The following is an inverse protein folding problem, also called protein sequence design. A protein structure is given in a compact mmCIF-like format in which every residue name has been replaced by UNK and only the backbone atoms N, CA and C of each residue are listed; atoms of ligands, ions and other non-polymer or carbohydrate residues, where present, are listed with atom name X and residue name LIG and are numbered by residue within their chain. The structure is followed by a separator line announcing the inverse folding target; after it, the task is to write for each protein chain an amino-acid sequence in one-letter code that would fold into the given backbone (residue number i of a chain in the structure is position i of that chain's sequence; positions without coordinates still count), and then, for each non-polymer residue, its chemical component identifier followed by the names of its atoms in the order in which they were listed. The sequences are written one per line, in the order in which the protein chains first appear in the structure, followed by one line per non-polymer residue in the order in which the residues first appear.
data_IF_672353021816
#
_entry.id   IF_672353021816
#
_cell.length_a   1.000
_cell.length_b   1.000
_cell.length_c   1.000
_cell.angle_alpha   90.00
_cell.angle_beta   90.00
_cell.angle_gamma   90.00
#
_symmetry.space_group_name_H-M   'P 1'
#
loop_
_entity.id
_entity.type
_entity.pdbx_description
1 polymer ?
#
# COMPACT_ATOMS: atom_id res chain seq x y z
N UNK A 1 -6.43 26.63 -2.50
CA UNK A 1 -4.95 25.97 -2.62
C UNK A 1 -4.95 24.80 -1.29
N UNK A 2 -5.91 24.24 -1.39
CA UNK A 2 -6.48 23.64 -0.46
C UNK A 2 -6.44 21.67 -0.20
N UNK A 3 -5.48 21.23 -1.29
CA UNK A 3 -5.37 19.74 -1.53
C UNK A 3 -3.94 19.00 -1.12
N UNK A 4 -3.04 20.27 -0.48
CA UNK A 4 -1.52 19.71 0.08
C UNK A 4 -1.52 18.80 1.31
N UNK A 5 -3.10 18.48 1.95
CA UNK A 5 -3.19 17.21 2.67
C UNK A 5 -3.83 16.31 2.14
N UNK A 6 -3.26 16.02 1.39
CA UNK A 6 -3.47 14.44 0.93
C UNK A 6 -3.35 13.66 2.17
N UNK A 7 -3.82 13.13 3.02
CA UNK A 7 -3.97 12.09 3.88
C UNK A 7 -2.73 11.20 3.97
N UNK A 8 -1.58 11.69 5.05
CA UNK A 8 -0.84 10.72 4.92
C UNK A 8 -0.53 9.14 5.15
N UNK A 9 -1.00 8.76 4.09
CA UNK A 9 -1.15 7.27 4.29
C UNK A 9 0.26 7.16 5.52
N UNK A 10 -0.61 6.84 6.24
CA UNK A 10 -0.17 6.19 7.59
C UNK A 10 0.82 4.57 7.46
N UNK A 11 2.27 4.35 8.37
CA UNK A 11 2.91 3.67 8.13
C UNK A 11 2.38 1.72 7.72
N UNK A 12 1.49 1.72 9.07
CA UNK A 12 0.40 0.53 9.12
C UNK A 12 -0.52 0.38 7.70
N UNK A 13 -0.96 1.48 7.45
CA UNK A 13 -2.12 1.43 5.87
C UNK A 13 -0.64 0.93 5.17
N UNK A 14 0.46 1.40 5.08
CA UNK A 14 1.11 1.28 3.72
C UNK A 14 1.72 0.01 3.62
N UNK A 15 1.88 -0.67 5.09
CA UNK A 15 2.64 -1.89 5.37
C UNK A 15 1.58 -2.85 5.03
N UNK A 16 -0.08 -2.69 5.47
CA UNK A 16 -0.65 -3.14 4.81
C UNK A 16 -0.99 -3.70 3.54
N UNK A 17 -0.95 -2.42 2.70
CA UNK A 17 -0.85 -2.55 1.53
C UNK A 17 0.01 -3.39 0.42
N UNK A 18 1.28 -2.97 0.95
CA UNK A 18 2.45 -3.76 0.90
C UNK A 18 2.14 -5.43 0.94
N UNK A 19 1.47 -5.75 1.98
CA UNK A 19 1.55 -7.41 2.19
C UNK A 19 0.58 -7.84 1.33
N UNK A 20 -0.45 -6.77 0.98
CA UNK A 20 -1.83 -7.28 0.24
C UNK A 20 -1.17 -7.65 -1.20
N UNK A 21 -0.31 -6.69 -1.69
CA UNK A 21 0.59 -6.94 -3.04
C UNK A 21 0.77 -8.34 -2.96
N UNK A 22 2.14 -8.74 -1.98
CA UNK A 22 2.97 -9.53 -1.93
C UNK A 22 1.92 -10.71 -1.58
N UNK A 23 1.24 -10.95 -0.48
CA UNK A 23 -0.01 -12.15 -0.73
C UNK A 23 -0.67 -12.26 -1.87
N UNK A 24 -1.03 -11.47 -2.80
CA UNK A 24 -1.97 -11.33 -3.64
C UNK A 24 -3.90 -11.04 -3.60
N UNK A 25 -3.34 -10.77 -2.64
CA UNK A 25 -4.92 -10.17 -2.10
C UNK A 25 -5.28 -8.82 -2.65
N UNK A 26 -4.10 -8.15 -3.10
CA UNK A 26 -4.41 -6.83 -4.29
C UNK A 26 -3.63 -7.37 -5.31
N UNK A 27 -3.70 -6.56 -6.19
CA UNK A 27 -3.10 -6.81 -7.36
C UNK A 27 -3.01 -5.25 -8.57
N UNK A 28 -1.68 -5.60 -9.29
CA UNK A 28 -1.73 -4.57 -10.32
C UNK A 28 -2.48 -4.77 -11.64
N UNK A 29 -3.24 -3.52 -12.12
CA UNK A 29 -4.44 -4.00 -13.19
C UNK A 29 -3.25 -3.73 -14.39
N UNK A 30 -3.27 -4.83 -15.01
CA UNK A 30 -2.48 -4.98 -16.37
C UNK A 30 -3.56 -5.03 -17.61
N UNK A 31 -4.76 -4.99 -17.52
CA UNK A 31 -5.00 -5.47 -18.50
C UNK A 31 -5.34 -4.04 -19.40
N UNK A 32 -5.14 -4.28 -20.49
CA UNK A 32 -5.42 -3.81 -21.89
C UNK A 32 -5.97 -1.86 -22.56
N UNK A 33 -5.43 -1.07 -21.76
CA UNK A 33 -5.07 0.03 -21.67
C UNK A 33 -3.65 0.44 -22.19
N UNK A 34 -3.84 1.37 -23.39
CA UNK A 34 -2.69 2.94 -23.90
C UNK A 34 -2.96 3.54 -22.77
N UNK A 35 -1.20 3.28 -21.45
CA UNK A 35 -1.28 3.66 -20.00
C UNK A 35 -1.44 2.60 -19.08
N UNK A 36 -1.37 1.43 -18.78
CA UNK A 36 -0.78 0.76 -18.01
C UNK A 36 -0.39 1.49 -16.98
N UNK A 37 -0.69 1.92 -15.85
CA UNK A 37 0.00 2.61 -14.67
C UNK A 37 0.42 1.21 -13.75
N UNK A 38 1.06 0.22 -14.47
CA UNK A 38 1.51 -0.74 -13.30
C UNK A 38 3.06 -0.46 -12.77
N UNK A 39 4.15 -0.19 -13.75
CA UNK A 39 5.45 0.51 -13.53
C UNK A 39 5.31 1.34 -12.38
N UNK A 40 4.14 2.59 -12.86
CA UNK A 40 4.42 4.07 -12.15
C UNK A 40 3.87 3.66 -10.78
N UNK A 41 3.05 2.90 -10.65
CA UNK A 41 2.39 2.48 -9.27
C UNK A 41 3.32 1.71 -8.16
N UNK A 42 4.39 1.12 -9.60
CA UNK A 42 5.03 0.21 -8.20
C UNK A 42 6.64 1.27 -8.24
N UNK A 43 6.95 2.29 -8.85
CA UNK A 43 7.89 3.22 -8.48
C UNK A 43 6.91 4.38 -6.98
N UNK A 44 5.82 4.74 -7.39
CA UNK A 44 4.81 5.32 -6.13
C UNK A 44 4.68 4.33 -4.90
N UNK A 45 4.62 3.48 -4.78
CA UNK A 45 5.07 2.46 -3.69
C UNK A 45 6.38 2.41 -3.16
N UNK A 46 7.17 2.28 -4.22
CA UNK A 46 8.97 2.00 -3.90
C UNK A 46 8.83 3.68 -3.22
N UNK A 47 8.85 4.73 -3.66
CA UNK A 47 9.13 6.22 -3.10
C UNK A 47 8.43 6.24 -1.91
N UNK A 48 7.04 5.95 -1.73
CA UNK A 48 6.30 5.83 -0.46
C UNK A 48 7.14 5.22 0.91
N UNK A 49 7.46 3.93 0.29
CA UNK A 49 7.68 3.12 1.12
C UNK A 49 9.29 3.81 1.80
N UNK A 50 10.18 4.03 0.83
CA UNK A 50 11.69 5.01 1.25
C UNK A 50 11.48 6.17 2.09
N UNK A 51 10.22 7.07 1.71
CA UNK A 51 9.77 7.94 2.49
C UNK A 51 9.54 7.75 3.79
N UNK A 52 8.63 6.68 4.16
CA UNK A 52 8.75 6.16 5.34
C UNK A 52 9.43 5.51 6.18
N UNK A 53 10.26 4.99 5.24
CA UNK A 53 11.26 4.86 6.43
C UNK A 53 12.57 5.97 6.67
N UNK A 54 12.41 6.82 6.17
CA UNK A 54 13.69 8.15 6.52
C UNK A 54 12.78 8.57 7.66
N UNK A 55 11.39 8.96 7.51
CA UNK A 55 10.78 9.30 8.93
C UNK A 55 10.36 8.80 10.23
N UNK A 56 9.94 7.58 9.89
CA UNK A 56 9.51 6.94 10.99
C UNK A 56 10.22 5.35 10.89
N UNK A 57 11.12 5.25 10.38
CA UNK A 57 12.33 3.70 10.38
C UNK A 57 12.64 3.42 11.73
N UNK A 58 12.90 4.37 12.11
CA UNK A 58 13.29 4.19 13.78
C UNK A 58 11.87 3.89 14.65
N UNK A 59 10.82 4.11 14.69
CA UNK A 59 9.56 3.48 15.59
C UNK A 59 9.41 2.04 14.73
N UNK A 60 9.30 1.86 13.48
CA UNK A 60 9.43 0.92 13.23
C UNK A 60 9.45 -0.39 13.64
N UNK A 61 9.07 -2.00 13.92
CA UNK A 61 9.95 -2.82 14.16
C UNK A 61 10.98 -3.39 13.04
N UNK A 62 12.14 -3.65 13.89
CA UNK A 62 13.26 -4.51 13.05
C UNK A 62 12.17 -5.49 12.02
N UNK A 63 11.41 -6.22 11.99
CA UNK A 63 11.11 -7.30 11.21
C UNK A 63 10.07 -6.29 9.75
N UNK A 64 9.52 -5.52 10.49
CA UNK A 64 8.62 -4.67 9.72
C UNK A 64 9.70 -3.59 8.70
N UNK A 65 10.77 -3.38 9.23
CA UNK A 65 11.46 -2.37 8.46
C UNK A 65 12.94 -3.25 7.56
N UNK A 66 12.45 -4.25 7.83
CA UNK A 66 13.35 -5.25 7.05
C UNK A 66 12.42 -5.49 5.85
N UNK A 67 11.48 -5.99 6.17
CA UNK A 67 10.40 -6.30 4.83
C UNK A 67 9.90 -5.05 4.10
N UNK A 68 9.65 -4.15 4.65
CA UNK A 68 9.49 -2.64 3.34
C UNK A 68 11.01 -2.27 3.03
N UNK A 69 12.42 -2.48 3.35
CA UNK A 69 13.42 -2.46 2.52
C UNK A 69 13.54 -3.32 1.53
N UNK A 70 12.96 -4.47 1.41
CA UNK A 70 12.95 -5.92 0.79
C UNK A 70 11.79 -5.34 -0.68
N UNK A 71 10.60 -5.31 -0.11
CA UNK A 71 9.79 -4.20 -0.64
C UNK A 71 10.19 -2.95 -1.83
N UNK A 72 10.59 -2.22 -1.19
CA UNK A 72 11.36 -1.07 -1.79
C UNK A 72 12.17 -1.26 -2.62
N UNK A 73 13.25 -1.97 -2.93
CA UNK A 73 14.17 -2.57 -3.77
C UNK A 73 13.25 -3.21 -5.25
N UNK A 74 12.59 -4.47 -4.94
CA UNK A 74 12.08 -4.76 -5.41
C UNK A 74 10.78 -4.40 -6.06
N UNK A 75 9.96 -3.46 -5.87
CA UNK A 75 9.09 -2.54 -6.37
C UNK A 75 9.86 -1.36 -7.53
N UNK A 76 11.37 -0.69 -7.14
CA UNK A 76 11.90 -0.28 -7.74
C UNK A 76 12.22 -0.33 -9.11
N UNK A 77 13.00 -2.09 -8.52
CA UNK A 77 12.77 -2.50 -10.00
C UNK A 77 12.19 -3.37 -10.51
N UNK A 78 10.87 -3.56 -9.97
CA UNK A 78 9.58 -3.71 -10.83
C UNK A 78 9.09 -2.85 -12.01
N UNK A 79 9.66 -1.22 -11.30
CA UNK A 79 9.14 -0.30 -11.83
C UNK A 79 9.87 0.44 -13.46
N UNK A 80 11.43 -0.05 -12.96
CA UNK A 80 12.19 0.12 -14.28
C UNK A 80 11.79 -0.85 -15.43
N UNK A 81 11.30 -1.62 -15.27
CA UNK A 81 10.42 -2.64 -16.34
C UNK A 81 9.30 -2.41 -17.13
N UNK A 82 8.83 -2.14 -18.54
CA UNK A 82 7.95 -1.81 -18.76
C UNK A 82 6.47 -2.63 -18.71
N UNK A 83 5.64 -2.05 -18.22
CA UNK A 83 4.51 -3.31 -17.81
C UNK A 83 3.68 -4.03 -19.16
N UNK A 84 3.95 -3.00 -20.19
CA UNK A 84 3.45 -2.84 -21.60
C UNK A 84 4.41 -2.60 -22.81
N UNK A 85 4.14 -4.02 -23.60
CA UNK A 85 4.83 -3.95 -25.05
C UNK A 85 3.96 -3.17 -25.95
N UNK A 86 4.40 -2.23 -27.19
CA UNK A 86 3.66 -2.54 -28.25
C UNK A 86 3.44 -3.14 -29.41
N UNK A 87 2.64 -3.67 -29.78
CA UNK A 87 2.11 -4.79 -30.98
C UNK A 87 2.59 -4.62 -32.21
N UNK A 88 2.69 -3.21 -32.54
CA UNK A 88 3.19 -2.62 -33.77
C UNK A 88 1.62 -2.43 -34.47
N UNK A 89 0.54 -2.80 -34.75
CA UNK A 89 -0.58 -2.84 -34.54
C UNK A 89 -0.59 -1.83 -34.05
N UNK A 90 -1.90 -0.50 -34.75
CA UNK A 90 -2.55 0.79 -34.66
C UNK A 90 -4.35 0.44 -34.85
N UNK A 91 -4.79 0.79 -33.81
CA UNK A 91 -6.67 0.56 -33.75
C UNK A 91 -6.78 2.40 -34.18
N UNK A 92 -8.08 2.35 -34.10
CA UNK A 92 -8.94 3.81 -34.53
C UNK A 92 -9.11 4.03 -33.20
N UNK A 93 -9.19 4.90 -32.31
CA UNK A 93 -9.93 5.72 -31.23
C UNK A 93 -10.44 6.99 -31.40
N UNK A 94 -11.41 6.61 -31.00
CA UNK A 94 -12.14 8.17 -31.16
C UNK A 94 -12.63 8.52 -29.84
N UNK A 95 -12.24 10.02 -30.01
CA UNK A 95 -12.19 10.93 -28.96
C UNK A 95 -13.55 11.94 -28.97
N UNK A 96 -14.23 12.00 -28.08
CA UNK A 96 -16.03 12.87 -28.19
C UNK A 96 -15.47 14.70 -27.22
N UNK A 97 -15.31 15.33 -27.81
CA UNK A 97 -14.98 16.34 -27.00
C UNK A 97 -16.52 17.19 -27.65
N UNK A 98 -17.41 17.35 -27.03
CA UNK A 98 -18.44 17.90 -27.25
C UNK A 98 -19.91 17.37 -28.21
N UNK A 99 -19.68 18.16 -29.29
CA UNK A 99 -20.39 17.58 -30.53
C UNK A 99 -19.69 16.87 -31.55
N UNK A 100 -18.04 17.13 -31.53
CA UNK A 100 -17.28 16.34 -32.36
C UNK A 100 -16.53 15.43 -31.80
N UNK A 101 -16.35 14.81 -33.29
CA UNK A 101 -15.85 13.00 -33.10
C UNK A 101 -14.44 13.25 -33.64
N UNK A 102 -13.50 12.78 -32.96
CA UNK A 102 -12.09 13.12 -33.44
C UNK A 102 -11.25 11.92 -33.44
N UNK A 103 -11.23 11.25 -34.76
CA UNK A 103 -10.26 9.99 -34.84
C UNK A 103 -8.84 10.15 -34.78
N UNK A 104 -8.22 9.41 -34.08
CA UNK A 104 -6.72 8.95 -34.39
C UNK A 104 -6.35 7.58 -34.11
N UNK A 105 -5.00 7.28 -34.77
CA UNK A 105 -4.52 6.04 -34.74
C UNK A 105 -3.57 5.72 -33.19
N UNK A 106 -3.98 4.71 -32.26
CA UNK A 106 -3.34 4.65 -30.88
C UNK A 106 -2.96 3.03 -31.46
N UNK A 107 -1.42 3.14 -31.41
CA UNK A 107 -0.92 2.10 -30.79
C UNK A 107 -1.21 0.65 -30.20
N UNK A 108 -1.73 -0.42 -30.23
CA UNK A 108 -2.06 -1.59 -29.59
C UNK A 108 -1.18 -2.38 -28.75
N UNK A 109 -0.86 -2.11 -27.13
CA UNK A 109 -0.32 -3.12 -26.51
C UNK A 109 -0.95 -4.17 -26.03
N UNK A 110 0.21 -4.94 -26.18
CA UNK A 110 -0.29 -6.20 -25.08
C UNK A 110 0.57 -5.65 -23.82
N UNK A 111 0.29 -6.91 -22.97
CA UNK A 111 1.29 -7.21 -21.29
C UNK A 111 2.87 -7.57 -21.86
N UNK A 112 3.46 -6.93 -20.53
CA UNK A 112 5.04 -7.53 -20.80
C UNK A 112 4.83 -8.85 -20.60
N UNK A 113 5.26 -10.08 -20.81
CA UNK A 113 5.43 -10.74 -20.04
C UNK A 113 6.90 -11.17 -18.94
N UNK A 114 7.67 -10.51 -19.35
CA UNK A 114 8.54 -10.09 -18.43
C UNK A 114 8.65 -9.29 -17.11
N UNK A 115 7.57 -8.72 -17.25
CA UNK A 115 6.98 -7.75 -16.13
C UNK A 115 6.16 -8.79 -15.17
N UNK A 116 5.57 -9.39 -15.60
CA UNK A 116 4.65 -10.54 -15.25
C UNK A 116 5.27 -11.53 -14.56
N UNK A 117 6.66 -11.93 -14.94
CA UNK A 117 7.63 -12.62 -14.26
C UNK A 117 8.26 -12.42 -13.19
N UNK A 118 9.09 -10.67 -13.09
CA UNK A 118 9.26 -9.98 -12.01
C UNK A 118 8.03 -9.81 -10.97
N UNK A 119 7.16 -9.42 -11.13
CA UNK A 119 5.68 -9.61 -10.09
C UNK A 119 5.77 -10.33 -9.43
N UNK A 120 5.88 -11.71 -10.29
CA UNK A 120 5.30 -13.32 -9.55
C UNK A 120 7.11 -13.41 -8.41
N UNK A 121 7.75 -13.27 -9.10
CA UNK A 121 9.16 -13.45 -8.21
C UNK A 121 9.15 -12.15 -7.24
N UNK A 122 8.58 -11.27 -7.46
CA UNK A 122 8.07 -10.05 -5.87
C UNK A 122 7.37 -11.04 -5.03
N UNK A 123 6.03 -11.10 -5.21
CA UNK A 123 5.44 -12.19 -4.29
C UNK A 123 5.81 -13.31 -3.72
N UNK A 124 6.86 -14.16 -4.53
CA UNK A 124 6.82 -15.34 -3.98
C UNK A 124 8.37 -14.96 -2.65
N UNK A 125 8.99 -13.58 -3.47
CA UNK A 125 10.27 -13.55 -2.43
C UNK A 125 9.82 -12.95 -1.28
N UNK A 126 8.59 -12.60 -0.75
CA UNK A 126 7.95 -11.84 -0.08
C UNK A 126 6.87 -12.34 0.66
N UNK A 127 6.25 -13.08 0.22
CA UNK A 127 5.17 -14.04 0.71
C UNK A 127 5.16 -14.65 2.12
N UNK A 128 6.16 -14.68 2.58
CA UNK A 128 6.98 -15.44 3.99
C UNK A 128 6.68 -14.36 4.56
N UNK A 129 7.62 -13.23 4.59
CA UNK A 129 8.13 -12.25 5.01
C UNK A 129 6.93 -11.67 5.34
N UNK A 130 5.48 -11.39 4.52
CA UNK A 130 4.82 -10.66 4.68
C UNK A 130 3.35 -10.94 5.77
N UNK A 131 3.87 -12.58 5.94
CA UNK A 131 3.01 -13.26 7.07
C UNK A 131 3.29 -13.08 7.80
N UNK A 132 4.61 -13.02 8.54
CA UNK A 132 5.55 -13.00 9.35
C UNK A 132 4.91 -10.97 9.96
N UNK A 133 4.91 -10.29 9.49
CA UNK A 133 4.84 -9.28 9.65
C UNK A 133 3.39 -8.69 10.19
N UNK A 134 2.65 -9.84 8.99
CA UNK A 134 1.07 -9.87 9.30
C UNK A 134 0.85 -9.82 10.70
N UNK A 135 0.68 -11.15 11.08
CA UNK A 135 0.84 -12.06 12.49
C UNK A 135 1.59 -11.36 13.67
N UNK A 136 2.30 -10.64 13.56
CA UNK A 136 3.15 -10.02 14.38
C UNK A 136 2.29 -8.24 14.77
N UNK A 137 2.20 -7.43 13.41
CA UNK A 137 1.04 -6.51 13.92
C UNK A 137 -0.18 -6.39 14.52
N UNK A 138 -1.18 -7.78 13.64
CA UNK A 138 -2.45 -8.16 13.53
C UNK A 138 -3.02 -9.69 14.31
N UNK A 139 -2.01 -10.55 15.21
CA UNK A 139 -2.37 -11.77 15.63
C UNK A 139 -3.07 -11.21 17.03
N UNK A 140 -3.83 -12.52 17.77
CA UNK A 140 -5.14 -12.54 18.82
C UNK A 140 -4.25 -11.40 20.04
N UNK A 141 -2.92 -11.43 20.29
CA UNK A 141 -2.02 -10.73 21.20
C UNK A 141 -2.30 -9.29 21.22
N UNK A 142 -2.37 -9.04 19.64
CA UNK A 142 -2.18 -7.26 19.31
C UNK A 142 -3.46 -6.81 19.45
N UNK A 143 -4.42 -7.48 19.43
CA UNK A 143 -6.24 -7.07 19.61
C UNK A 143 -6.54 -7.42 20.94
N UNK A 144 -6.08 -8.58 21.62
CA UNK A 144 -5.95 -8.92 23.06
C UNK A 144 -5.29 -7.55 23.75
N UNK A 145 -4.45 -6.86 23.61
CA UNK A 145 -3.57 -5.63 23.96
C UNK A 145 -4.73 -4.95 23.91
N UNK A 146 -4.84 -4.83 22.69
CA UNK A 146 -6.22 -3.65 22.42
C UNK A 146 -7.06 -3.36 22.88
N UNK A 147 -7.67 -4.45 23.06
CA UNK A 147 -9.35 -4.97 24.17
C UNK A 147 -8.62 -4.58 25.57
N UNK A 148 -7.89 -5.13 26.43
CA UNK A 148 -6.97 -4.75 27.20
C UNK A 148 -6.52 -3.41 28.10
N UNK A 149 -6.15 -2.83 26.78
CA UNK A 149 -5.84 -1.27 27.16
C UNK A 149 -6.80 -0.61 26.63
N UNK A 150 -8.13 -0.97 26.33
CA UNK A 150 -9.54 -0.52 26.22
C UNK A 150 -10.32 -0.17 27.62
N UNK A 151 -10.12 -1.52 28.22
CA UNK A 151 -10.68 -2.10 29.28
C UNK A 151 -10.34 -1.03 30.15
N UNK A 152 -9.11 -1.31 30.34
CA UNK A 152 -8.33 -0.54 31.52
C UNK A 152 -8.30 0.88 31.22
N UNK A 153 -8.72 1.42 30.26
CA UNK A 153 -8.80 2.96 29.71
C UNK A 153 -10.30 3.35 30.75
N UNK A 154 -11.49 2.61 29.61
CA UNK A 154 -12.66 2.47 30.98
C UNK A 154 -12.71 2.13 32.63
N UNK A 155 -12.31 1.38 33.00
CA UNK A 155 -11.59 1.32 34.45
C UNK A 155 -11.26 2.69 34.85
N UNK A 156 -10.43 3.03 34.36
CA UNK A 156 -9.90 4.57 34.82
C UNK A 156 -10.82 6.06 34.77
N UNK A 157 -11.81 5.57 33.45
CA UNK A 157 -13.05 6.64 33.57
C UNK A 157 -13.95 7.04 34.35
N UNK A 158 -14.21 5.58 35.03
CA UNK A 158 -14.95 5.01 35.87
C UNK A 158 -14.75 5.12 37.15
N UNK A 159 -13.36 5.25 37.68
CA UNK A 159 -13.00 5.81 39.12
C UNK A 159 -13.23 7.33 39.10
N UNK A 160 -14.09 7.34 40.13
CA UNK A 160 -15.01 8.58 40.09
C UNK A 160 -13.36 9.30 41.22
N UNK A 161 -13.03 10.52 41.15
CA UNK A 161 -12.56 11.56 41.05
C UNK A 161 -12.47 11.21 42.55
N UNK A 162 -11.16 11.26 43.33
CA UNK A 162 -11.07 11.07 45.14
C UNK A 162 -11.57 12.77 45.46
N UNK A 163 -11.70 13.73 44.99
CA UNK A 163 -12.11 14.51 45.07
C UNK A 163 -13.83 14.66 45.08
N UNK A 164 -14.39 13.90 44.40
CA UNK A 164 -15.80 14.14 44.36
C UNK A 164 -16.21 13.15 45.29
N UNK A 165 -15.70 11.73 45.68
CA UNK A 165 -15.90 11.16 46.64
C UNK A 165 -15.80 11.89 48.07
N UNK A 166 -14.76 12.99 48.50
CA UNK A 166 -14.56 13.16 49.53
C UNK A 166 -15.58 14.77 49.52
N UNK A 167 -16.52 14.90 48.66
CA UNK A 167 -17.37 16.17 48.74
C UNK A 167 -19.28 15.66 49.12
N UNK A 168 -18.81 13.98 49.10
CA UNK A 168 -19.94 13.14 48.98
C UNK A 168 -20.17 12.68 50.88
N UNK A 169 -19.04 13.21 51.38
CA UNK A 169 -18.75 12.30 52.38
C UNK A 169 -18.62 13.12 53.66
N UNK A 170 -18.51 14.36 52.83
CA UNK A 170 -19.29 16.00 54.35
C UNK A 170 -20.58 16.14 54.04
#
# INVERSE_FOLDING_TARGET
MFTKFLRKTDSETLTLEVIGLATGVKDFDLTGMPGSWASAKAARYAKDIRTMLRREGKALDSDQRSFLRNAERQLESLSKTPDSIGTGKFREAVLQIGLTESHFPVQEHRENPEWRRQHDRFRQALAVEAGKVFDKLYSDDAVSRVIAATDGAEARLTREDPIVALKKAL
#
